data_IF_994202231070
#
_entry.id   IF_994202231070
#
_cell.length_a   1.000
_cell.length_b   1.000
_cell.length_c   1.000
_cell.angle_alpha   90.00
_cell.angle_beta   90.00
_cell.angle_gamma   90.00
#
_symmetry.space_group_name_H-M   'P 1'
#
loop_
_entity.id
_entity.type
_entity.pdbx_description
1 polymer ?
#
# COMPACT_ATOMS: atom_id res chain seq x y z
N UNK A 1 11.69 -31.48 -40.73
CA UNK A 1 10.51 -31.70 -39.74
C UNK A 1 10.67 -32.38 -38.30
N UNK A 2 11.38 -33.45 -38.37
CA UNK A 2 11.59 -33.82 -37.33
C UNK A 2 12.71 -33.85 -36.06
N UNK A 3 13.29 -33.18 -36.41
CA UNK A 3 15.07 -32.24 -35.63
C UNK A 3 13.91 -31.60 -34.64
N UNK A 4 13.06 -30.81 -35.35
CA UNK A 4 12.78 -29.83 -34.26
C UNK A 4 11.55 -30.12 -33.28
N UNK A 5 10.77 -31.35 -33.30
CA UNK A 5 9.51 -32.24 -32.64
C UNK A 5 10.25 -32.51 -31.45
N UNK A 6 11.43 -33.12 -31.66
CA UNK A 6 12.63 -33.40 -30.59
C UNK A 6 12.70 -32.78 -29.71
N UNK A 7 13.37 -31.44 -30.24
CA UNK A 7 14.03 -30.40 -29.07
C UNK A 7 13.12 -29.96 -28.22
N UNK A 8 11.49 -30.04 -29.01
CA UNK A 8 10.76 -29.35 -27.86
C UNK A 8 9.98 -30.43 -26.64
N UNK A 9 10.28 -31.70 -27.40
CA UNK A 9 9.69 -32.84 -26.16
C UNK A 9 10.47 -32.57 -24.77
N UNK A 10 11.49 -32.73 -24.46
CA UNK A 10 12.59 -32.90 -23.40
C UNK A 10 13.01 -31.54 -22.67
N UNK A 11 12.27 -30.09 -22.64
CA UNK A 11 13.06 -29.08 -22.01
C UNK A 11 11.74 -29.05 -21.18
N UNK A 12 11.73 -29.40 -19.71
CA UNK A 12 10.84 -29.62 -18.80
C UNK A 12 11.13 -27.61 -17.59
N UNK A 13 10.35 -27.13 -18.43
CA UNK A 13 10.22 -25.65 -17.76
C UNK A 13 9.27 -24.71 -18.38
N UNK A 14 7.66 -24.29 -17.87
CA UNK A 14 6.77 -23.63 -18.51
C UNK A 14 6.68 -22.46 -18.65
N UNK A 15 6.53 -21.95 -20.10
CA UNK A 15 6.30 -20.96 -21.04
C UNK A 15 5.10 -20.11 -20.96
N UNK A 16 3.96 -20.77 -20.03
CA UNK A 16 2.61 -19.85 -19.78
C UNK A 16 2.81 -18.38 -19.54
N UNK A 17 3.87 -18.13 -19.17
CA UNK A 17 4.42 -16.66 -19.65
C UNK A 17 4.18 -15.41 -20.27
N UNK A 18 3.91 -16.34 -21.62
CA UNK A 18 3.93 -15.42 -22.66
C UNK A 18 2.71 -14.89 -23.16
N UNK A 19 1.61 -15.44 -22.86
CA UNK A 19 0.16 -15.30 -23.48
C UNK A 19 -0.50 -13.56 -22.79
N UNK A 20 0.23 -12.75 -22.36
CA UNK A 20 -0.17 -11.41 -22.29
C UNK A 20 0.70 -10.39 -23.24
N UNK A 21 0.30 -10.53 -24.40
CA UNK A 21 1.32 -9.09 -24.75
C UNK A 21 0.64 -8.10 -25.21
N UNK A 22 -0.67 -8.11 -24.50
CA UNK A 22 -1.51 -7.53 -24.22
C UNK A 22 -1.95 -6.96 -23.05
N UNK A 23 -1.36 -6.30 -22.12
CA UNK A 23 -1.72 -5.67 -21.17
C UNK A 23 -0.43 -4.66 -20.35
N UNK A 24 -0.57 -3.50 -21.03
CA UNK A 24 0.06 -2.26 -20.62
C UNK A 24 -0.80 -1.34 -20.45
N UNK A 25 -1.95 -1.34 -21.29
CA UNK A 25 -2.46 -0.05 -20.90
C UNK A 25 -4.32 -0.17 -20.25
N UNK A 26 -3.91 -1.15 -19.94
CA UNK A 26 -5.37 -1.68 -18.89
C UNK A 26 -5.22 -0.99 -17.17
N UNK A 27 -4.34 -0.76 -16.93
CA UNK A 27 -3.93 -0.74 -15.31
C UNK A 27 -4.84 0.76 -15.37
N UNK A 28 -5.70 1.18 -14.49
CA UNK A 28 -6.33 2.10 -14.00
C UNK A 28 -5.42 2.18 -12.78
N UNK A 29 -4.80 2.82 -13.13
CA UNK A 29 -3.80 3.94 -11.93
C UNK A 29 -5.04 4.33 -10.81
N UNK A 30 -4.74 3.40 -9.72
CA UNK A 30 -5.52 4.47 -8.70
C UNK A 30 -4.92 5.54 -8.21
N UNK A 31 -5.90 6.82 -8.54
CA UNK A 31 -5.31 7.77 -7.42
C UNK A 31 -5.53 7.80 -5.73
N UNK A 32 -3.92 7.86 -5.42
CA UNK A 32 -4.03 8.13 -4.16
C UNK A 32 -3.92 9.10 -3.38
N UNK A 33 -4.93 9.46 -2.34
CA UNK A 33 -4.88 10.98 -2.06
C UNK A 33 -4.85 10.43 -0.15
N UNK A 34 -4.13 11.69 -0.15
CA UNK A 34 -3.96 11.51 1.87
C UNK A 34 -5.26 12.75 2.18
N UNK A 35 -5.76 12.22 3.32
CA UNK A 35 -6.91 13.53 3.94
C UNK A 35 -6.21 14.32 4.79
N UNK A 36 -6.45 15.49 4.81
CA UNK A 36 -5.63 16.45 5.75
C UNK A 36 -5.66 15.87 7.03
N UNK A 37 -6.33 14.88 7.70
CA UNK A 37 -5.77 13.92 9.02
C UNK A 37 -4.08 13.35 8.86
N UNK A 38 -4.42 12.54 7.75
CA UNK A 38 -3.12 11.83 6.84
C UNK A 38 -1.86 12.74 6.55
N UNK A 39 -2.56 13.91 6.29
CA UNK A 39 -1.11 14.63 6.20
C UNK A 39 -0.37 15.79 7.19
N UNK A 40 -1.16 15.78 8.40
CA UNK A 40 -0.82 16.46 9.44
C UNK A 40 -0.23 14.98 10.30
N UNK A 41 -0.39 13.97 10.51
CA UNK A 41 0.33 12.73 10.53
C UNK A 41 1.82 12.66 10.18
N UNK A 42 1.64 12.63 8.90
CA UNK A 42 3.18 13.01 8.33
C UNK A 42 4.06 14.24 8.84
N UNK A 43 3.65 14.83 9.01
CA UNK A 43 3.84 16.42 10.01
C UNK A 43 4.65 15.98 11.09
N UNK A 44 3.73 15.51 11.90
CA UNK A 44 4.08 14.99 13.20
C UNK A 44 4.82 13.85 13.69
N UNK A 45 4.64 13.35 12.38
CA UNK A 45 6.15 12.21 11.88
C UNK A 45 7.47 12.62 11.99
N UNK A 46 7.68 13.80 10.74
CA UNK A 46 8.69 14.10 10.66
C UNK A 46 9.32 15.47 11.62
N UNK A 47 8.35 15.91 12.44
CA UNK A 47 8.91 17.13 13.12
C UNK A 47 9.20 16.16 14.67
N UNK A 48 8.76 14.64 14.90
CA UNK A 48 9.04 13.98 16.01
C UNK A 48 10.07 13.70 16.07
N UNK A 49 10.63 13.60 14.60
CA UNK A 49 11.82 12.58 13.78
C UNK A 49 13.02 13.87 14.07
N UNK A 50 13.11 15.10 13.59
CA UNK A 50 13.76 16.32 13.88
C UNK A 50 13.93 16.63 15.15
N UNK A 51 13.47 16.13 16.13
CA UNK A 51 13.79 16.33 18.24
C UNK A 51 14.68 15.77 18.44
N UNK A 52 15.26 14.57 17.86
CA UNK A 52 16.03 13.45 18.39
C UNK A 52 16.93 12.70 17.37
N UNK A 53 16.82 13.66 16.09
CA UNK A 53 17.43 12.90 15.19
C UNK A 53 17.54 14.12 13.33
N UNK A 54 17.96 13.97 12.65
CA UNK A 54 18.74 14.79 11.56
C UNK A 54 17.72 14.82 10.22
N UNK A 55 17.46 15.96 9.85
CA UNK A 55 16.69 16.04 8.58
C UNK A 55 16.79 15.10 7.96
N UNK A 56 17.54 14.73 7.55
CA UNK A 56 17.97 13.67 6.17
C UNK A 56 17.34 12.54 6.85
N UNK A 57 17.27 11.99 7.92
CA UNK A 57 16.79 10.56 8.96
C UNK A 57 15.55 11.05 8.40
N UNK A 58 14.56 12.32 8.97
CA UNK A 58 13.30 12.47 8.89
C UNK A 58 13.05 12.03 7.44
N UNK A 59 13.45 12.80 6.20
CA UNK A 59 13.18 12.65 4.93
C UNK A 59 13.53 11.43 4.89
N UNK A 60 13.88 10.92 4.95
CA UNK A 60 14.50 8.94 4.42
C UNK A 60 13.40 8.39 4.97
N UNK A 61 12.42 8.80 6.05
CA UNK A 61 11.90 7.83 6.86
C UNK A 61 10.25 8.17 6.44
N UNK A 62 10.08 9.65 5.82
CA UNK A 62 8.77 9.82 4.97
C UNK A 62 8.91 9.38 3.93
N UNK A 63 10.11 9.06 2.79
CA UNK A 63 10.44 8.75 1.48
C UNK A 63 10.04 7.33 1.70
N UNK A 64 10.29 6.51 2.50
CA UNK A 64 9.94 4.85 2.84
C UNK A 64 8.35 4.88 3.07
N UNK A 65 7.34 6.09 3.75
CA UNK A 65 6.11 6.19 3.82
C UNK A 65 5.38 5.91 2.64
N UNK A 66 5.69 7.45 1.94
CA UNK A 66 5.12 7.67 0.53
C UNK A 66 5.53 6.31 -0.70
N UNK A 67 6.92 5.94 -0.31
CA UNK A 67 6.73 4.70 -1.09
C UNK A 67 6.07 3.63 -1.37
N UNK A 68 6.13 3.33 -0.25
CA UNK A 68 4.96 2.45 0.33
C UNK A 68 3.32 2.47 -0.34
N UNK A 69 3.01 4.06 0.13
CA UNK A 69 1.25 4.21 -0.59
C UNK A 69 1.47 4.37 -1.65
N UNK A 70 2.51 4.67 -2.80
CA UNK A 70 2.35 4.70 -4.15
C UNK A 70 2.24 3.22 -4.91
N UNK A 71 2.82 2.52 -3.68
CA UNK A 71 2.36 0.85 -4.77
C UNK A 71 0.99 0.84 -4.71
N UNK A 72 0.05 1.31 -4.01
CA UNK A 72 -1.23 1.55 -4.26
C UNK A 72 -2.10 2.28 -5.29
N UNK A 73 -1.01 3.01 -6.25
CA UNK A 73 -1.58 3.24 -7.14
C UNK A 73 -2.06 1.96 -8.09
N UNK A 74 -1.13 0.83 -7.92
CA UNK A 74 -1.47 -0.48 -8.97
C UNK A 74 -1.82 -1.40 -8.41
N UNK A 75 -1.85 -1.57 -6.83
CA UNK A 75 -2.07 -2.73 -6.03
C UNK A 75 -3.10 -2.15 -4.82
N UNK A 76 -4.03 -1.33 -5.07
CA UNK A 76 -4.66 -1.03 -3.89
C UNK A 76 -5.53 -2.20 -3.05
N UNK A 77 -5.37 -3.26 -3.22
CA UNK A 77 -6.00 -4.07 -2.69
C UNK A 77 -4.94 -5.39 -2.15
N UNK A 78 -3.80 -4.56 -2.17
CA UNK A 78 -2.46 -5.09 -1.80
C UNK A 78 -2.08 -5.03 -0.04
N UNK A 79 -3.26 -4.18 0.21
CA UNK A 79 -2.72 -3.67 2.19
C UNK A 79 -3.41 -5.26 2.66
N UNK A 80 -2.80 -5.44 4.05
CA UNK A 80 -3.45 -5.96 4.94
C UNK A 80 -4.95 -5.59 5.35
N UNK A 81 -5.69 -6.37 5.84
CA UNK A 81 -7.17 -6.20 6.70
C UNK A 81 -6.61 -6.12 8.06
N UNK A 82 -7.37 -4.59 8.31
CA UNK A 82 -7.09 -4.65 9.88
C UNK A 82 -7.81 -5.43 10.86
N UNK A 83 -6.64 -6.09 12.06
CA UNK A 83 -7.36 -7.07 12.98
C UNK A 83 -8.26 -6.98 13.56
N UNK A 84 -8.49 -5.62 13.71
CA UNK A 84 -10.27 -4.91 14.31
C UNK A 84 -11.63 -5.15 13.15
N UNK A 85 -12.38 -6.14 13.59
CA UNK A 85 -13.03 -6.59 12.75
C UNK A 85 -14.18 -5.76 12.33
N UNK A 86 -14.36 -4.76 13.63
CA UNK A 86 -15.72 -3.43 12.85
C UNK A 86 -14.78 -2.58 12.20
N UNK A 87 -13.46 -2.22 11.89
CA UNK A 87 -12.63 -1.64 10.86
C UNK A 87 -12.74 -2.44 9.95
N UNK A 88 -12.27 -3.68 9.86
CA UNK A 88 -12.43 -4.69 8.09
C UNK A 88 -13.74 -4.49 7.64
N UNK A 89 -14.59 -4.90 8.57
CA UNK A 89 -16.11 -4.61 7.78
C UNK A 89 -16.38 -3.54 7.58
N UNK A 90 -15.61 -2.67 7.56
CA UNK A 90 -16.14 -1.27 7.48
C UNK A 90 -15.07 -1.00 5.68
N UNK A 91 -14.03 -1.65 5.42
CA UNK A 91 -13.27 -1.93 4.46
C UNK A 91 -12.09 -1.05 4.41
N UNK A 92 -11.63 -0.98 6.00
CA UNK A 92 -10.71 -0.53 5.81
C UNK A 92 -9.41 -1.28 5.98
N UNK A 93 -8.19 -1.22 5.20
CA UNK A 93 -7.16 -1.67 5.24
C UNK A 93 -5.87 -1.29 5.57
N UNK A 94 -4.88 -1.79 6.15
CA UNK A 94 -3.78 -1.53 6.15
C UNK A 94 -2.52 -1.40 5.24
N UNK A 95 -1.48 -1.00 4.60
CA UNK A 95 0.16 -0.47 4.01
C UNK A 95 1.11 -0.52 5.07
N UNK A 96 2.27 -1.72 5.41
CA UNK A 96 3.13 -1.28 6.06
C UNK A 96 4.57 -1.05 6.09
N UNK A 97 4.79 0.28 6.34
CA UNK A 97 5.78 0.74 6.20
C UNK A 97 6.69 0.50 7.43
N UNK A 98 7.58 0.14 7.88
CA UNK A 98 7.91 -0.04 9.29
C UNK A 98 8.75 0.91 9.61
N UNK A 99 8.83 1.28 10.67
CA UNK A 99 7.85 1.19 11.89
C UNK A 99 6.18 1.28 11.77
N UNK A 100 5.86 2.21 10.75
CA UNK A 100 4.89 2.83 10.57
C UNK A 100 3.48 2.29 10.04
N UNK A 101 2.15 2.38 9.84
CA UNK A 101 0.99 1.94 9.52
C UNK A 101 0.25 2.54 9.34
N UNK A 102 0.16 2.89 7.86
CA UNK A 102 -0.44 3.45 6.90
C UNK A 102 -2.49 2.94 6.65
N UNK A 103 -3.40 3.46 7.01
CA UNK A 103 -4.69 2.92 7.19
C UNK A 103 -5.55 3.45 5.94
N UNK A 104 -5.93 3.09 5.15
CA UNK A 104 -6.84 3.24 4.15
C UNK A 104 -8.16 2.59 3.42
N UNK A 105 -9.28 2.89 2.37
CA UNK A 105 -9.77 2.64 2.37
C UNK A 105 -9.71 3.00 0.85
N UNK A 106 -10.15 2.30 -0.07
CA UNK A 106 -10.45 1.91 -1.84
C UNK A 106 -11.76 2.23 -2.35
N UNK A 107 -12.44 3.20 -2.73
CA UNK A 107 -13.10 4.11 -2.73
C UNK A 107 -13.28 4.48 -4.52
N UNK A 108 -13.97 3.66 -5.48
CA UNK A 108 -13.77 3.65 -6.94
C UNK A 108 -12.54 3.63 -7.22
N UNK A 109 -11.96 4.90 -8.15
CA UNK A 109 -10.91 4.73 -8.20
C UNK A 109 -9.75 5.44 -7.53
N UNK A 110 -10.03 5.48 -6.39
CA UNK A 110 -9.54 6.41 -4.93
C UNK A 110 -8.78 5.37 -4.13
N UNK A 111 -7.22 5.71 -3.73
CA UNK A 111 -7.02 4.67 -2.22
C UNK A 111 -6.75 6.38 -1.31
N UNK A 112 -7.83 6.35 -0.35
CA UNK A 112 -7.97 7.39 0.42
C UNK A 112 -7.35 6.79 1.68
N UNK A 113 -6.20 7.55 1.83
CA UNK A 113 -5.09 7.56 2.75
C UNK A 113 -5.79 8.08 4.09
N UNK A 114 -6.28 7.92 5.56
CA UNK A 114 -7.32 7.90 6.35
C UNK A 114 -6.10 8.88 8.03
N UNK A 115 -5.30 7.64 8.17
CA UNK A 115 -4.08 7.69 9.44
C UNK A 115 -2.88 7.12 8.73
N UNK A 116 -1.50 7.73 9.45
CA UNK A 116 -0.35 7.27 9.27
C UNK A 116 -0.05 7.06 10.66
N UNK A 117 0.25 6.30 11.36
CA UNK A 117 0.74 6.11 12.84
C UNK A 117 2.06 5.25 13.01
N UNK A 118 2.51 5.00 13.87
CA UNK A 118 3.92 4.23 14.40
C UNK A 118 2.70 3.03 15.12
N UNK A 119 3.32 2.06 14.41
CA UNK A 119 2.84 0.46 14.84
C UNK A 119 2.92 0.55 16.30
N UNK A 120 3.15 0.84 16.81
CA UNK A 120 3.27 0.78 18.53
C UNK A 120 2.06 1.35 19.35
N UNK A 121 1.34 2.46 18.98
CA UNK A 121 0.36 3.41 19.37
C UNK A 121 -0.92 2.31 18.90
N UNK A 122 -1.51 2.14 19.86
CA UNK A 122 -2.86 2.19 20.25
C UNK A 122 -3.72 2.59 19.15
N UNK A 123 -4.44 1.63 18.22
CA UNK A 123 -5.32 2.63 17.24
C UNK A 123 -6.39 2.48 16.99
N UNK A 124 -7.35 1.70 17.79
CA UNK A 124 -8.61 1.38 17.61
C UNK A 124 -9.51 2.42 18.28
N UNK A 125 -9.32 3.97 18.15
CA UNK A 125 -9.88 4.89 18.92
C UNK A 125 -10.02 5.78 17.42
N UNK A 126 -8.73 5.47 16.44
CA UNK A 126 -8.65 6.36 15.83
C UNK A 126 -9.93 6.90 14.72
N UNK A 127 -10.82 5.82 14.63
CA UNK A 127 -12.03 5.26 12.94
C UNK A 127 -12.97 5.48 13.88
N UNK A 128 -13.25 5.92 15.09
CA UNK A 128 -14.72 5.99 15.53
C UNK A 128 -15.87 7.00 14.61
N UNK A 129 -14.87 8.35 14.41
CA UNK A 129 -15.67 9.27 13.16
C UNK A 129 -16.12 8.51 12.16
N UNK A 130 -15.41 7.37 11.56
CA UNK A 130 -15.47 7.08 10.44
C UNK A 130 -16.40 5.50 10.17
N UNK A 131 -16.81 4.96 11.16
CA UNK A 131 -17.80 4.09 11.71
C UNK A 131 -19.15 4.53 12.40
N UNK A 132 -19.92 3.88 11.73
CA UNK A 132 -21.61 4.23 11.98
C UNK A 132 -21.98 3.24 12.64
N UNK A 133 -22.40 3.25 13.51
CA UNK A 133 -23.19 1.82 14.53
C UNK A 133 -23.94 1.11 13.78
#
# INVERSE_FOLDING_TARGET
MQRLKDYLRNQRFPWKMLKNRFRIELMKKYKVELLAIARDDLQEIFDYILLENSKETAEKILDKIIKSLRKLESFPNSGIRVPDKKLEMSGIRMIVSPPYLSFYRVVKDKVLIYHIVHGARKYGGLFKPYIKD
#
